data_IF_031604036655
#
_entry.id   IF_031604036655
#
_cell.length_a   1.000
_cell.length_b   1.000
_cell.length_c   1.000
_cell.angle_alpha   90.00
_cell.angle_beta   90.00
_cell.angle_gamma   90.00
#
_symmetry.space_group_name_H-M   'P 1'
#
loop_
_entity.id
_entity.type
_entity.pdbx_description
1 polymer ?
#
# COMPACT_ATOMS: atom_id res chain seq x y z
N UNK A 1 11.04 -16.08 13.29
CA UNK A 1 11.28 -15.09 12.85
C UNK A 1 10.65 -13.66 12.68
N UNK A 2 10.12 -12.47 13.29
CA UNK A 2 9.87 -11.17 12.25
C UNK A 2 10.56 -10.86 10.84
N UNK A 3 10.06 -11.20 9.56
CA UNK A 3 11.42 -10.78 8.63
C UNK A 3 10.47 -9.67 7.57
N UNK A 4 10.81 -8.84 6.95
CA UNK A 4 10.59 -8.01 6.01
C UNK A 4 9.17 -8.46 5.53
N UNK A 5 9.39 -9.55 4.40
CA UNK A 5 8.63 -10.53 3.29
C UNK A 5 7.14 -10.90 3.90
N UNK A 6 7.30 -11.43 5.69
CA UNK A 6 6.09 -11.42 6.30
C UNK A 6 5.30 -10.27 6.77
N UNK A 7 5.76 -9.12 7.33
CA UNK A 7 5.18 -7.71 7.44
C UNK A 7 4.95 -7.42 6.23
N UNK A 8 5.52 -7.20 5.07
CA UNK A 8 4.78 -6.94 3.56
C UNK A 8 3.54 -7.66 3.44
N UNK A 9 3.68 -9.33 3.48
CA UNK A 9 2.50 -10.23 2.80
C UNK A 9 1.37 -9.73 3.82
N UNK A 10 1.68 -9.94 5.45
CA UNK A 10 0.82 -9.21 6.30
C UNK A 10 -0.57 -8.02 6.05
N UNK A 11 0.35 -6.86 5.66
CA UNK A 11 0.28 -5.46 4.88
C UNK A 11 -1.15 -5.71 3.96
N UNK A 12 -0.53 -6.72 2.85
CA UNK A 12 -1.01 -6.89 1.47
C UNK A 12 -2.15 -7.62 1.55
N UNK A 13 -1.91 -8.40 1.87
CA UNK A 13 -2.79 -10.12 1.54
C UNK A 13 -4.14 -10.02 2.04
N UNK A 14 -4.32 -9.65 3.39
CA UNK A 14 -5.51 -9.15 3.68
C UNK A 14 -7.12 -8.78 2.75
N UNK A 15 -6.17 -6.86 2.44
CA UNK A 15 -6.46 -6.25 1.65
C UNK A 15 -7.25 -6.98 0.22
N UNK A 16 -6.05 -7.45 -0.30
CA UNK A 16 -6.39 -8.32 -1.99
C UNK A 16 -6.97 -9.17 -1.71
N UNK A 17 -6.96 -10.49 -0.66
CA UNK A 17 -7.81 -11.27 -0.61
C UNK A 17 -9.12 -10.85 -0.77
N UNK A 18 -9.49 -10.40 0.51
CA UNK A 18 -10.69 -9.51 0.53
C UNK A 18 -11.76 -9.04 -0.85
N UNK A 19 -10.58 -7.99 -1.38
CA UNK A 19 -10.95 -7.15 -3.01
C UNK A 19 -11.26 -8.49 -3.56
N UNK A 20 -10.67 -9.81 -4.32
CA UNK A 20 -10.67 -10.16 -4.81
C UNK A 20 -11.89 -11.50 -4.86
N UNK A 21 -11.92 -11.88 -3.49
CA UNK A 21 -12.93 -13.10 -3.19
C UNK A 21 -14.58 -12.80 -2.72
N UNK A 22 -14.26 -11.31 -2.98
CA UNK A 22 -15.60 -10.69 -2.63
C UNK A 22 -16.59 -10.66 -4.08
N UNK A 23 -17.02 -11.36 -4.83
CA UNK A 23 -18.49 -11.63 -5.56
C UNK A 23 -19.30 -10.75 -5.83
N UNK A 24 -19.10 -9.23 -6.02
CA UNK A 24 -20.45 -8.63 -5.51
C UNK A 24 -20.37 -7.35 -4.55
N UNK A 25 -20.55 -6.11 -5.06
CA UNK A 25 -20.73 -4.99 -4.50
C UNK A 25 -19.65 -4.07 -3.47
N UNK A 26 -19.07 -5.50 -3.04
CA UNK A 26 -17.72 -4.94 -2.37
C UNK A 26 -16.85 -4.16 -2.50
N UNK A 27 -16.45 -4.56 -3.92
CA UNK A 27 -15.49 -3.28 -4.46
C UNK A 27 -15.97 -2.07 -4.46
N UNK A 28 -17.10 -1.99 -4.52
CA UNK A 28 -17.62 -0.32 -4.16
C UNK A 28 -17.02 -0.19 -2.97
N UNK A 29 -16.61 -0.42 -1.70
CA UNK A 29 -15.81 0.00 -0.34
C UNK A 29 -14.02 -0.13 -0.81
N UNK A 30 -13.72 -0.51 -1.62
CA UNK A 30 -12.52 0.08 -1.97
C UNK A 30 -12.58 1.57 -3.06
N UNK A 31 -13.13 1.51 -4.03
CA UNK A 31 -13.76 2.32 -4.65
C UNK A 31 -14.11 3.54 -3.60
N UNK A 32 -14.63 3.68 -2.71
CA UNK A 32 -15.34 4.74 -1.86
C UNK A 32 -14.33 4.87 -0.62
N UNK A 33 -13.26 4.47 -0.33
CA UNK A 33 -11.96 4.58 0.31
C UNK A 33 -11.03 5.42 -0.59
N UNK A 34 -11.03 4.73 -1.83
CA UNK A 34 -10.46 5.87 -2.97
C UNK A 34 -11.12 7.24 -2.69
N UNK A 35 -12.18 7.04 -3.50
CA UNK A 35 -13.22 8.51 -3.32
C UNK A 35 -13.21 9.29 -2.17
N UNK A 36 -13.37 8.73 -0.93
CA UNK A 36 -13.49 9.26 0.49
C UNK A 36 -11.62 10.10 0.42
N UNK A 37 -10.70 9.38 0.41
CA UNK A 37 -9.11 9.38 -0.05
C UNK A 37 -9.65 10.84 -0.46
N UNK A 38 -10.25 11.16 -1.85
CA UNK A 38 -9.86 12.34 -2.62
C UNK A 38 -10.99 13.16 -2.14
N UNK A 39 -11.58 13.02 -1.37
CA UNK A 39 -12.89 13.79 -0.94
C UNK A 39 -12.40 14.52 0.50
N UNK A 40 -11.34 15.29 1.03
CA UNK A 40 -11.63 15.20 2.50
C UNK A 40 -12.82 16.19 3.01
N UNK A 41 -13.82 15.54 3.60
CA UNK A 41 -14.64 16.12 4.51
C UNK A 41 -14.45 16.16 5.78
N UNK A 42 -13.89 17.37 5.84
CA UNK A 42 -13.72 17.60 7.23
C UNK A 42 -14.53 17.20 9.03
N UNK A 43 -15.78 16.48 8.84
CA UNK A 43 -16.29 16.21 10.31
C UNK A 43 -16.84 14.89 10.62
N UNK A 44 -16.90 13.96 9.87
CA UNK A 44 -17.57 12.72 9.94
C UNK A 44 -16.10 11.52 9.82
N UNK A 45 -14.88 11.37 9.59
CA UNK A 45 -14.33 10.50 9.50
C UNK A 45 -12.88 10.66 10.64
N UNK A 46 -12.95 11.17 11.67
CA UNK A 46 -11.65 11.50 12.42
C UNK A 46 -11.77 10.51 13.04
N UNK A 47 -12.35 9.74 13.71
CA UNK A 47 -11.68 8.59 14.18
C UNK A 47 -11.31 7.43 13.40
N UNK A 48 -11.73 6.66 12.53
CA UNK A 48 -11.45 6.47 11.30
C UNK A 48 -10.13 6.57 10.47
N UNK A 49 -9.97 8.05 10.22
CA UNK A 49 -8.40 8.64 10.02
C UNK A 49 -7.62 8.37 11.43
N UNK A 50 -7.70 8.16 12.40
CA UNK A 50 -7.21 8.19 14.09
C UNK A 50 -6.44 6.88 14.47
N UNK A 51 -7.18 5.64 13.25
CA UNK A 51 -7.44 4.57 13.41
C UNK A 51 -6.16 4.14 12.28
N UNK A 52 -6.78 4.43 11.42
CA UNK A 52 -5.88 4.26 10.01
C UNK A 52 -4.41 4.61 10.40
N UNK A 53 -4.00 5.70 11.00
CA UNK A 53 -2.69 6.19 11.05
C UNK A 53 -2.03 5.27 11.98
N UNK A 54 -2.66 5.17 13.42
CA UNK A 54 -1.99 4.57 14.31
C UNK A 54 -1.62 3.03 13.96
N UNK A 55 -2.49 2.25 12.78
CA UNK A 55 -1.91 1.05 12.13
C UNK A 55 -1.16 1.21 11.03
N UNK A 56 -0.78 2.43 10.57
CA UNK A 56 0.49 3.37 9.65
C UNK A 56 1.58 2.92 10.23
N UNK A 57 1.62 3.67 11.77
CA UNK A 57 2.95 3.91 12.46
C UNK A 57 3.19 2.83 12.74
N UNK A 58 2.32 1.38 13.49
CA UNK A 58 2.42 0.29 13.58
C UNK A 58 3.45 -0.50 12.38
N UNK A 59 3.09 -0.55 11.73
CA UNK A 59 3.83 -0.86 9.93
C UNK A 59 4.68 -0.23 9.89
N UNK A 60 5.02 1.17 9.84
CA UNK A 60 6.37 1.80 9.73
C UNK A 60 7.92 1.41 10.79
N UNK A 61 7.07 1.16 12.27
CA UNK A 61 7.91 1.14 12.71
C UNK A 61 8.26 -0.28 12.61
N UNK A 62 7.54 -1.54 12.38
CA UNK A 62 7.98 -2.76 12.40
C UNK A 62 8.83 -2.70 11.30
N UNK A 63 8.60 -1.91 9.95
CA UNK A 63 9.79 -2.22 8.83
C UNK A 63 10.79 -1.65 9.25
N UNK A 64 10.84 -0.40 9.85
CA UNK A 64 12.33 0.09 10.17
C UNK A 64 12.91 -0.99 11.47
N UNK A 65 12.31 -1.83 12.26
CA UNK A 65 12.79 -2.68 13.25
C UNK A 65 13.31 -3.48 12.37
N UNK A 66 12.76 -4.08 11.08
CA UNK A 66 13.38 -5.37 10.05
C UNK A 66 14.83 -4.80 9.23
N UNK A 67 14.63 -3.58 8.74
CA UNK A 67 15.34 -2.75 8.08
C UNK A 67 16.26 -2.04 8.57
N UNK A 68 17.62 -2.26 8.87
CA UNK A 68 18.58 -1.53 9.46
C UNK A 68 19.16 -0.56 9.02
N UNK A 69 19.27 0.62 9.32
CA UNK A 69 19.54 1.89 8.62
C UNK A 69 18.71 3.00 7.20
N UNK A 70 17.36 1.92 7.49
CA UNK A 70 16.61 2.46 7.15
C UNK A 70 15.86 3.84 7.93
N UNK A 71 16.14 4.74 7.36
CA UNK A 71 15.47 6.56 7.63
C UNK A 71 14.05 6.07 7.89
N UNK A 72 13.52 6.93 8.79
CA UNK A 72 12.44 7.32 9.23
C UNK A 72 11.09 8.01 8.39
N UNK A 73 12.02 8.96 7.53
CA UNK A 73 10.92 9.82 6.15
C UNK A 73 10.83 8.76 5.35
N UNK A 74 11.96 7.64 4.84
CA UNK A 74 11.77 7.24 3.97
C UNK A 74 10.62 5.72 4.11
N UNK A 75 10.90 5.61 5.75
CA UNK A 75 10.05 4.48 5.66
C UNK A 75 8.65 4.71 5.57
N UNK A 76 8.14 5.97 6.15
CA UNK A 76 7.31 6.68 5.35
C UNK A 76 6.73 6.49 3.90
N UNK A 77 7.92 7.05 3.54
CA UNK A 77 7.46 7.11 1.81
C UNK A 77 7.86 5.64 1.28
N UNK A 78 8.34 4.99 1.51
CA UNK A 78 7.84 3.23 1.07
C UNK A 78 7.02 2.42 1.53
N UNK A 79 6.12 2.76 2.71
CA UNK A 79 4.82 2.41 3.10
C UNK A 79 3.95 2.97 2.42
N UNK A 80 4.19 4.30 2.06
CA UNK A 80 2.99 5.14 0.90
C UNK A 80 3.20 4.15 -0.28
N UNK A 81 4.58 4.57 -0.66
CA UNK A 81 4.16 3.30 -2.15
C UNK A 81 3.73 2.38 -2.01
N UNK A 82 3.90 1.34 -0.96
CA UNK A 82 3.33 0.05 -0.83
C UNK A 82 1.93 0.08 -0.99
N UNK A 83 1.12 1.20 0.06
CA UNK A 83 -0.36 0.88 0.04
C UNK A 83 -0.86 1.65 -1.70
N UNK A 84 -0.18 2.20 -1.83
CA UNK A 84 -0.43 2.72 -3.78
C UNK A 84 -0.20 2.25 -4.50
N UNK A 85 0.81 1.00 -4.63
CA UNK A 85 0.75 -0.21 -5.65
C UNK A 85 -0.25 -1.33 -5.08
N UNK A 86 -0.23 -1.43 -3.79
CA UNK A 86 -2.15 -2.21 -3.21
C UNK A 86 -2.70 -1.77 -4.16
N UNK A 87 -3.47 -0.57 -4.14
CA UNK A 87 -4.66 0.12 -4.33
C UNK A 87 -4.62 0.11 -5.87
N UNK A 88 -3.86 0.30 -6.61
CA UNK A 88 -3.40 0.36 -8.01
C UNK A 88 -4.29 -1.14 -8.37
N UNK A 89 -3.70 -2.34 -7.70
CA UNK A 89 -3.37 -3.31 -8.56
C UNK A 89 -4.77 -4.39 -7.88
N UNK A 90 -5.41 -3.52 -7.01
CA UNK A 90 -6.83 -4.21 -6.16
C UNK A 90 -7.54 -3.20 -7.54
N UNK A 91 -7.70 -2.03 -7.87
CA UNK A 91 -8.68 -1.26 -9.15
C UNK A 91 -8.16 -2.17 -10.27
N UNK A 92 -6.81 -2.17 -11.03
CA UNK A 92 -6.77 -3.39 -11.88
C UNK A 92 -7.64 -4.36 -12.00
N UNK A 93 -7.78 -5.68 -11.10
CA UNK A 93 -8.50 -6.60 -11.00
C UNK A 93 -10.14 -6.16 -11.44
N UNK A 94 -10.65 -4.77 -11.53
CA UNK A 94 -12.09 -5.31 -11.97
C UNK A 94 -11.96 -5.57 -13.44
N UNK A 95 -13.03 -6.54 -13.45
CA UNK A 95 -12.96 -7.00 -15.19
C UNK A 95 -13.13 -6.08 -16.35
N UNK A 96 -13.88 -4.75 -15.75
CA UNK A 96 -14.14 -3.74 -16.76
C UNK A 96 -12.70 -2.87 -16.88
N UNK A 97 -11.73 -2.87 -15.80
CA UNK A 97 -10.48 -1.52 -15.63
C UNK A 97 -9.29 -2.85 -16.34
N UNK A 98 -8.97 -4.03 -16.33
CA UNK A 98 -8.31 -5.38 -16.64
C UNK A 98 -6.90 -4.77 -17.33
N UNK A 99 -6.28 -4.09 -16.99
CA UNK A 99 -5.43 -3.24 -17.57
C UNK A 99 -4.10 -3.66 -17.81
N UNK A 100 -3.79 -3.90 -16.35
CA UNK A 100 -2.64 -4.67 -16.62
C UNK A 100 -2.87 -6.11 -17.52
N UNK A 101 -3.74 -7.25 -17.55
CA UNK A 101 -3.64 -8.25 -18.48
C UNK A 101 -4.01 -7.70 -19.56
N UNK A 102 -4.74 -6.96 -19.86
CA UNK A 102 -4.73 -6.54 -21.79
C UNK A 102 -3.19 -5.65 -22.10
N UNK A 103 -2.57 -4.89 -21.41
CA UNK A 103 -1.46 -4.43 -21.99
C UNK A 103 -0.43 -5.60 -22.12
N UNK A 104 -0.43 -6.57 -21.47
CA UNK A 104 0.45 -8.00 -21.24
C UNK A 104 0.23 -9.03 -22.01
N UNK A 105 -0.83 -8.47 -23.13
CA UNK A 105 -1.79 -9.70 -23.97
C UNK A 105 -1.70 -11.08 -22.69
N UNK A 106 -2.43 -10.76 -21.71
CA UNK A 106 -3.14 -12.01 -20.88
C UNK A 106 -1.51 -12.60 -20.20
N UNK A 107 -0.36 -12.09 -19.85
CA UNK A 107 0.95 -12.55 -19.23
C UNK A 107 0.80 -12.19 -17.77
N UNK A 108 0.30 -11.08 -17.37
CA UNK A 108 -0.25 -10.68 -15.85
C UNK A 108 -1.63 -11.20 -15.88
N UNK A 109 -1.46 -12.10 -14.95
CA UNK A 109 -2.65 -12.69 -14.25
C UNK A 109 -3.40 -12.10 -12.98
N UNK A 110 -4.24 -10.91 -13.25
CA UNK A 110 -4.69 -10.24 -12.38
C UNK A 110 -5.84 -10.81 -11.58
N UNK A 111 -6.45 -11.75 -12.27
CA UNK A 111 -7.47 -12.39 -11.26
C UNK A 111 -6.83 -13.49 -10.30
N UNK A 112 -5.98 -14.17 -10.05
CA UNK A 112 -4.91 -15.11 -9.02
C UNK A 112 -4.70 -14.06 -7.77
N UNK A 113 -5.48 -13.20 -6.79
CA UNK A 113 -4.66 -12.87 -5.24
C UNK A 113 -3.09 -13.36 -5.15
N UNK A 114 -2.85 -14.63 -5.46
CA UNK A 114 -1.96 -15.23 -5.13
C UNK A 114 -0.65 -14.98 -5.60
N UNK A 115 -0.61 -14.72 -6.76
CA UNK A 115 -0.07 -14.17 -7.83
C UNK A 115 0.16 -13.00 -7.57
N UNK A 116 -0.74 -12.25 -7.02
CA UNK A 116 -0.76 -10.93 -7.12
C UNK A 116 0.08 -10.15 -5.72
N UNK A 117 -0.02 -11.02 -4.57
CA UNK A 117 0.15 -10.87 -3.42
C UNK A 117 2.29 -11.23 -3.59
N UNK A 118 2.38 -12.48 -4.37
CA UNK A 118 3.50 -12.49 -4.73
C UNK A 118 4.43 -11.64 -5.25
N UNK A 119 4.08 -11.40 -6.05
CA UNK A 119 4.45 -9.64 -7.15
C UNK A 119 5.12 -8.50 -6.37
N UNK A 120 3.77 -8.16 -5.77
CA UNK A 120 3.43 -7.27 -4.85
C UNK A 120 4.73 -7.22 -3.55
N UNK A 121 4.64 -8.45 -2.85
CA UNK A 121 5.17 -8.57 -2.17
C UNK A 121 6.79 -8.50 -2.48
N UNK A 122 7.61 -9.30 -3.71
CA UNK A 122 8.66 -9.14 -4.04
C UNK A 122 9.22 -8.03 -4.72
N UNK A 123 8.06 -6.82 -5.19
CA UNK A 123 8.40 -5.42 -5.51
C UNK A 123 8.56 -4.83 -4.44
N UNK A 124 7.73 -4.82 -3.16
CA UNK A 124 7.85 -4.09 -2.12
C UNK A 124 9.61 -4.25 -1.01
N UNK A 125 9.99 -5.35 -0.62
CA UNK A 125 10.39 -6.08 -0.25
C UNK A 125 11.91 -5.62 -1.18
N UNK A 126 11.91 -5.58 -2.28
CA UNK A 126 13.19 -4.97 -3.11
C UNK A 126 13.11 -3.32 -2.87
N UNK A 127 12.30 -2.79 -2.66
CA UNK A 127 12.30 -1.17 -3.04
C UNK A 127 12.78 -0.96 -1.12
N UNK A 128 12.42 -1.69 -0.61
CA UNK A 128 12.74 -1.49 0.74
C UNK A 128 14.27 -2.06 0.87
N UNK A 129 15.04 -2.73 0.26
CA UNK A 129 16.00 -2.86 0.28
C UNK A 129 16.93 -1.94 -0.51
N UNK A 130 16.26 -1.10 -1.15
CA UNK A 130 16.97 -0.30 -1.92
C UNK A 130 17.76 0.95 -1.38
N UNK A 131 19.04 1.27 -1.39
CA UNK A 131 19.63 2.51 -1.19
C UNK A 131 18.55 3.43 -0.52
N UNK A 132 19.26 4.00 0.40
CA UNK A 132 18.79 5.53 0.83
C UNK A 132 18.84 6.51 -0.01
N UNK A 133 17.83 7.13 -0.23
CA UNK A 133 17.75 8.72 -0.54
C UNK A 133 18.89 9.89 0.04
N UNK A 134 19.76 10.04 0.36
CA UNK A 134 20.51 11.19 0.68
C UNK A 134 19.36 13.05 0.46
N UNK A 135 18.31 13.34 1.21
CA UNK A 135 17.67 14.31 1.23
C UNK A 135 18.44 15.19 1.99
N UNK A 136 18.78 16.60 0.78
CA UNK A 136 19.39 17.60 1.70
C UNK A 136 18.24 18.06 2.57
N UNK A 137 18.79 18.60 4.01
CA UNK A 137 18.49 18.58 5.09
C UNK A 137 17.18 19.91 5.08
N UNK A 138 15.88 19.63 5.63
CA UNK A 138 14.42 20.70 4.87
C UNK A 138 14.71 21.67 5.96
N UNK A 139 15.34 22.76 5.35
CA UNK A 139 15.10 24.15 6.25
C UNK A 139 13.60 24.68 6.92
N UNK A 140 13.13 24.43 8.03
CA UNK A 140 11.82 24.49 8.32
C UNK A 140 11.77 26.22 8.14
N UNK A 141 11.25 26.44 6.73
CA UNK A 141 10.47 27.36 7.17
C UNK A 141 9.47 28.31 8.08
N UNK A 142 9.52 28.88 8.70
CA UNK A 142 8.89 29.48 9.51
C UNK A 142 7.88 29.98 9.69
N UNK A 143 6.71 29.37 10.23
CA UNK A 143 5.41 30.32 9.95
C UNK A 143 5.22 31.41 10.60
N UNK A 144 5.43 32.49 9.67
CA UNK A 144 5.11 33.64 10.78
C UNK A 144 3.59 33.88 10.85
#
# INVERSE_FOLDING_TARGET
>A
MLTLERIVDALVAPPIMHSLQTTGDSRLLVRLLMQARALPQETTNAAIFEQYDAMALLFVESFMKVTPGLNRAEAFWRYSFTIGAMMYIISDGDKNYHRLNRLSAGLCDTDDPTVIIKQLVAFVVAGFAAPNISMPARTKKGHV
#
